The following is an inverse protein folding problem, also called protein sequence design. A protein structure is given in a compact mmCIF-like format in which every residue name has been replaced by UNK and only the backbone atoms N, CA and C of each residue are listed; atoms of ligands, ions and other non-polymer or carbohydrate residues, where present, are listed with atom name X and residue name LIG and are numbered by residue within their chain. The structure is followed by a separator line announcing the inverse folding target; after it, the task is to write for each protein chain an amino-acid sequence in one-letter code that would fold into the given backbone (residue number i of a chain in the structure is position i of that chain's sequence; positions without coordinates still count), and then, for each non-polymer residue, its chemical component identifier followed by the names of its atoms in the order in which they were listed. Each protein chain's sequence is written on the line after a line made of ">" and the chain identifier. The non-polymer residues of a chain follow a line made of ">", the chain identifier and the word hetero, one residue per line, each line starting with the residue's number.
data_IF_809073480149
#
_entry.id   IF_809073480149
#
_cell.length_a   1.000
_cell.length_b   1.000
_cell.length_c   1.000
_cell.angle_alpha   90.00
_cell.angle_beta   90.00
_cell.angle_gamma   90.00
#
_symmetry.space_group_name_H-M   'P 1'
#
loop_
_entity.id
_entity.type
_entity.pdbx_description
1 polymer ?
#
# COMPACT_ATOMS: atom_id res chain seq x y z
N UNK A 1 -10.10 -5.16 13.82
CA UNK A 1 -11.37 -3.94 13.26
C UNK A 1 -10.70 -4.22 12.25
N UNK A 2 -12.24 -4.04 10.92
CA UNK A 2 -12.76 -3.84 9.73
C UNK A 2 -11.85 -2.07 9.47
N UNK A 3 -11.33 -1.95 8.40
CA UNK A 3 -11.21 -0.56 8.20
C UNK A 3 -12.15 0.01 7.23
N UNK A 4 -12.29 1.19 7.03
CA UNK A 4 -13.71 1.34 6.18
C UNK A 4 -13.60 1.82 4.74
N UNK A 5 -11.87 2.18 4.44
CA UNK A 5 -11.10 2.72 3.54
C UNK A 5 -9.85 2.01 3.67
N UNK A 6 -9.31 1.93 2.32
CA UNK A 6 -8.07 1.09 1.90
C UNK A 6 -7.56 1.72 1.03
N UNK A 7 -6.34 2.26 1.05
CA UNK A 7 -5.26 3.15 0.24
C UNK A 7 -4.63 2.31 -0.78
N UNK A 8 -5.18 2.09 -1.98
CA UNK A 8 -3.95 0.82 -2.91
C UNK A 8 -2.59 2.11 -3.63
N UNK A 9 -2.04 1.33 -3.49
CA UNK A 9 -0.68 1.81 -4.20
C UNK A 9 0.10 0.52 -4.76
N UNK A 10 -0.22 1.09 -5.94
CA UNK A 10 1.19 -0.26 -6.50
C UNK A 10 2.54 0.35 -7.27
N UNK A 11 3.31 -0.15 -6.85
CA UNK A 11 4.68 0.47 -7.22
C UNK A 11 5.67 -0.91 -8.29
N UNK A 12 6.47 -0.32 -8.73
CA UNK A 12 7.41 -0.90 -10.17
C UNK A 12 8.48 0.04 -9.92
N UNK A 13 9.75 -0.36 -9.41
CA UNK A 13 11.34 -0.13 -9.38
C UNK A 13 11.12 1.46 -8.74
N UNK A 14 10.36 1.63 -8.01
CA UNK A 14 10.21 3.04 -7.41
C UNK A 14 10.29 3.30 -6.12
N UNK A 15 11.44 2.98 -5.28
CA UNK A 15 11.03 2.67 -3.75
C UNK A 15 10.96 4.31 -3.16
N UNK A 16 11.75 5.50 -3.38
CA UNK A 16 11.64 6.61 -3.11
C UNK A 16 10.06 7.22 -3.57
N UNK A 17 9.70 6.90 -4.38
CA UNK A 17 8.52 7.23 -4.96
C UNK A 17 7.04 6.87 -3.83
N UNK A 18 7.11 5.56 -3.30
CA UNK A 18 6.39 4.96 -2.78
C UNK A 18 6.30 5.05 -1.39
N UNK A 19 7.69 5.41 -0.74
CA UNK A 19 8.13 5.91 0.45
C UNK A 19 6.89 7.75 0.22
N UNK A 20 7.22 8.57 -0.33
CA UNK A 20 7.16 9.30 -0.67
C UNK A 20 5.24 9.02 -0.65
N UNK A 21 4.48 8.16 -1.46
CA UNK A 21 3.25 8.58 -1.50
C UNK A 21 2.49 8.01 -0.22
N UNK A 22 3.30 7.21 0.24
CA UNK A 22 2.38 6.56 1.99
C UNK A 22 2.74 7.66 2.80
N UNK A 23 4.15 8.49 3.15
CA UNK A 23 4.19 9.77 3.84
C UNK A 23 3.05 10.86 3.25
N UNK A 24 2.71 10.97 2.22
CA UNK A 24 1.27 11.95 1.78
C UNK A 24 -0.19 11.58 2.80
N UNK A 25 -0.02 9.73 2.22
CA UNK A 25 -1.14 9.65 2.53
C UNK A 25 -1.43 9.26 4.32
N UNK A 26 -0.38 9.47 5.21
CA UNK A 26 -0.37 9.96 6.59
C UNK A 26 -0.45 11.06 6.94
N UNK A 27 -0.10 11.88 6.13
CA UNK A 27 -0.50 13.33 6.39
C UNK A 27 -2.28 14.39 6.22
N UNK A 28 -3.12 13.09 5.98
CA UNK A 28 -4.31 13.33 5.60
C UNK A 28 -5.02 13.35 7.22
N UNK A 29 -6.05 14.39 6.86
CA UNK A 29 -7.03 14.79 7.82
C UNK A 29 -7.91 15.45 8.45
N UNK A 30 -8.83 15.22 9.53
CA UNK A 30 -10.03 16.48 9.06
C UNK A 30 -11.51 15.13 8.86
N UNK A 31 -11.16 13.43 8.92
CA UNK A 31 -12.48 12.78 8.74
C UNK A 31 -12.39 11.57 9.88
N UNK A 32 -13.33 10.70 9.99
CA UNK A 32 -14.02 9.84 11.10
C UNK A 32 -13.64 8.44 10.18
N UNK A 33 -12.66 8.42 9.50
CA UNK A 33 -12.90 6.65 9.13
C UNK A 33 -11.32 6.25 9.62
N UNK A 34 -11.94 4.37 9.42
CA UNK A 34 -10.71 3.73 9.69
C UNK A 34 -9.84 3.56 8.25
N UNK A 35 -8.68 3.88 8.51
CA UNK A 35 -7.85 3.47 7.52
C UNK A 35 -6.57 2.51 7.26
N UNK A 36 -6.92 1.56 6.15
CA UNK A 36 -5.33 0.81 5.78
C UNK A 36 -4.80 1.40 4.47
N UNK A 37 -3.59 1.11 4.39
CA UNK A 37 -2.77 1.49 3.32
C UNK A 37 -2.09 0.17 2.82
N UNK A 38 -2.69 -0.30 1.64
CA UNK A 38 -1.92 -1.84 0.97
C UNK A 38 -1.09 -1.05 -0.11
N UNK A 39 0.15 -1.70 0.06
CA UNK A 39 1.62 -1.45 -1.26
C UNK A 39 1.23 -2.69 -2.11
N UNK A 40 1.43 -2.34 -3.62
CA UNK A 40 1.57 -3.69 -3.53
C UNK A 40 2.76 -3.41 -4.70
N UNK A 41 3.73 -4.27 -4.53
CA UNK A 41 5.31 -4.31 -5.36
C UNK A 41 5.26 -5.15 -6.68
N UNK A 42 4.59 -4.77 -7.80
CA UNK A 42 4.69 -5.13 -8.94
C UNK A 42 6.01 -5.79 -9.57
N UNK A 43 7.43 -5.01 -8.82
CA UNK A 43 8.93 -5.07 -9.45
C UNK A 43 9.19 -6.94 -9.25
N UNK A 44 9.62 -7.86 -10.14
CA UNK A 44 10.10 -8.89 -9.79
C UNK A 44 10.90 -9.15 -9.09
N UNK A 45 11.67 -8.38 -8.57
CA UNK A 45 12.66 -7.79 -7.56
C UNK A 45 12.35 -7.58 -6.18
N UNK A 46 10.70 -7.42 -5.81
CA UNK A 46 10.41 -6.48 -4.31
C UNK A 46 11.15 -5.49 -4.36
N UNK A 47 11.65 -4.53 -4.92
CA UNK A 47 12.58 -2.97 -5.01
C UNK A 47 11.62 -2.31 -3.88
N UNK A 48 10.77 -2.65 -3.54
CA UNK A 48 10.16 -1.90 -2.39
C UNK A 48 9.88 -2.25 -1.03
N UNK A 49 10.07 -3.39 -0.93
CA UNK A 49 9.67 -4.61 0.43
C UNK A 49 10.60 -4.02 1.52
N UNK A 50 11.90 -3.27 1.40
CA UNK A 50 12.67 -3.14 2.91
C UNK A 50 12.53 -1.32 3.66
N UNK A 51 11.47 -0.63 2.37
CA UNK A 51 11.34 0.46 2.54
C UNK A 51 10.14 0.88 3.47
N UNK A 52 8.97 -0.28 2.80
CA UNK A 52 7.76 -0.28 3.17
C UNK A 52 7.43 -1.44 4.54
N UNK A 53 8.52 -2.12 4.73
CA UNK A 53 8.67 -2.87 6.00
C UNK A 53 8.96 -1.59 7.02
N UNK A 54 9.97 -0.66 6.60
CA UNK A 54 10.35 0.22 8.20
C UNK A 54 9.28 0.97 7.99
N UNK A 55 9.01 1.16 6.97
CA UNK A 55 7.63 2.38 7.29
C UNK A 55 6.48 1.69 8.28
N UNK A 56 6.08 0.74 8.03
CA UNK A 56 5.14 0.09 8.56
C UNK A 56 4.98 -0.20 10.00
N UNK A 57 6.59 -0.22 10.38
CA UNK A 57 6.91 -0.54 12.07
C UNK A 57 6.20 0.44 12.77
N UNK A 58 6.32 1.49 12.39
CA UNK A 58 5.84 3.12 12.86
C UNK A 58 4.76 4.07 12.50
N UNK A 59 3.55 3.49 12.27
CA UNK A 59 2.57 4.47 11.29
C UNK A 59 0.99 3.97 12.10
N UNK A 60 0.30 5.48 11.93
CA UNK A 60 -0.69 5.53 12.81
C UNK A 60 -1.93 4.89 12.10
N UNK A 61 -1.80 4.36 10.71
CA UNK A 61 -2.75 2.82 10.73
C UNK A 61 -1.68 1.73 9.53
N UNK A 62 -1.99 1.04 9.70
CA UNK A 62 -1.68 -0.55 9.09
C UNK A 62 -1.20 -0.31 7.69
N UNK A 63 -0.05 -0.76 7.38
CA UNK A 63 -0.05 -1.09 6.31
C UNK A 63 0.48 -2.47 5.88
N UNK A 64 -0.47 -2.45 5.10
CA UNK A 64 -0.07 -4.28 4.48
C UNK A 64 0.56 -4.56 2.99
N UNK A 65 1.52 -4.88 3.05
CA UNK A 65 2.54 -5.07 2.04
C UNK A 65 2.53 -6.40 1.04
N UNK A 66 2.14 -6.04 -0.01
CA UNK A 66 2.31 -7.27 -1.37
C UNK A 66 3.05 -7.32 -2.03
N UNK A 67 3.52 -8.81 -3.01
CA UNK A 67 3.99 -8.66 -4.27
C UNK A 67 4.01 -9.40 -5.23
N UNK A 68 3.38 -8.99 -6.16
CA UNK A 68 3.11 -9.79 -7.35
C UNK A 68 3.97 -9.65 -8.71
N UNK A 69 5.38 -10.86 -8.20
CA UNK A 69 6.12 -10.91 -9.51
C UNK A 69 5.85 -10.61 -11.06
N UNK A 70 4.85 -11.27 -11.38
CA UNK A 70 4.43 -10.76 -12.40
C UNK A 70 4.22 -9.48 -13.19
N UNK A 71 4.99 -8.86 -14.30
CA UNK A 71 4.52 -7.35 -14.32
C UNK A 71 3.42 -7.13 -15.07
N UNK A 72 2.31 -6.09 -14.42
CA UNK A 72 1.38 -5.84 -15.11
C UNK A 72 0.15 -4.92 -14.36
N UNK A 73 -0.16 -4.13 -14.64
CA UNK A 73 -0.97 -3.25 -13.99
C UNK A 73 -2.29 -3.88 -13.25
N UNK A 74 -2.74 -4.85 -14.42
CA UNK A 74 -4.20 -5.67 -14.05
C UNK A 74 -3.51 -6.32 -13.07
N UNK A 75 -2.22 -7.15 -12.93
CA UNK A 75 -1.93 -7.96 -11.74
C UNK A 75 -1.67 -7.32 -10.76
N UNK A 76 -1.31 -6.15 -10.74
CA UNK A 76 -0.75 -5.56 -9.38
C UNK A 76 -2.38 -4.80 -8.91
N UNK A 77 -3.30 -4.07 -10.01
CA UNK A 77 -4.31 -3.41 -9.35
C UNK A 77 -5.04 -5.45 -8.42
N UNK A 78 -5.11 -6.06 -9.45
CA UNK A 78 -6.32 -7.58 -8.29
C UNK A 78 -5.63 -7.98 -7.53
N UNK A 79 -4.17 -8.20 -7.45
CA UNK A 79 -3.21 -8.61 -6.20
C UNK A 79 -3.67 -7.79 -5.03
N UNK A 80 -3.56 -6.57 -5.13
CA UNK A 80 -3.66 -5.42 -4.39
C UNK A 80 -5.17 -5.34 -3.85
N UNK A 81 -6.53 -5.72 -4.87
CA UNK A 81 -7.71 -5.51 -4.23
C UNK A 81 -7.84 -6.83 -3.57
N UNK A 82 -7.12 -8.06 -3.82
CA UNK A 82 -7.30 -9.35 -2.60
C UNK A 82 -6.76 -8.98 -1.14
N UNK A 83 -6.02 -8.21 -1.37
CA UNK A 83 -5.03 -7.88 0.25
C UNK A 83 -6.27 -6.56 1.47
N UNK A 84 -6.83 -5.70 0.01
CA UNK A 84 -7.64 -4.68 0.81
C UNK A 84 -8.50 -5.14 1.57
N UNK A 85 -9.12 -4.74 2.76
CA UNK A 85 -10.17 -5.71 3.92
C UNK A 85 -11.26 -4.76 3.70
N UNK A 86 -11.19 -3.43 3.49
CA UNK A 86 -12.35 -2.40 3.72
C UNK A 86 -13.03 -1.97 2.70
N UNK A 87 -14.37 -1.39 2.77
CA UNK A 87 -15.74 -1.53 1.63
C UNK A 87 -15.27 -0.53 0.54
N UNK A 88 -14.50 -0.03 1.00
CA UNK A 88 -14.27 1.23 -0.24
C UNK A 88 -12.87 1.00 -0.46
N UNK A 89 -12.15 1.10 -1.72
CA UNK A 89 -10.81 0.94 -2.28
C UNK A 89 -10.36 1.98 -3.37
#
# INVERSE_FOLDING_TARGET
>A
MTPDVSIVIPTFRRPDYVERAIKSVLLQKGFKALVEIVVLDNDPEASAREIVKSLAANTRWPIEYGHEPEPGVANARNAALRLAKAKLV
#
